data_IF_471108761946
#
_entry.id   IF_471108761946
#
_cell.length_a   1.000
_cell.length_b   1.000
_cell.length_c   1.000
_cell.angle_alpha   90.00
_cell.angle_beta   90.00
_cell.angle_gamma   90.00
#
_symmetry.space_group_name_H-M   'P 1'
#
loop_
_entity.id
_entity.type
_entity.pdbx_description
1 polymer ?
#
# COMPACT_ATOMS: atom_id res chain seq x y z
N UNK A 1 -6.09 -16.90 8.23
CA UNK A 1 -6.49 -17.62 8.99
C UNK A 1 -5.22 -19.37 9.06
N UNK A 2 -4.82 -19.99 10.04
CA UNK A 2 -4.18 -21.30 10.30
C UNK A 2 -5.18 -21.60 11.08
N UNK A 3 -5.67 -23.19 10.54
CA UNK A 3 -5.86 -24.13 11.88
C UNK A 3 -7.04 -23.49 12.07
N UNK A 4 -8.22 -22.93 11.63
CA UNK A 4 -9.22 -21.81 12.19
C UNK A 4 -9.13 -20.98 13.10
N UNK A 5 -8.12 -20.64 13.71
CA UNK A 5 -7.58 -19.75 14.64
C UNK A 5 -7.07 -17.69 13.81
N UNK A 6 -7.82 -17.49 14.46
CA UNK A 6 -7.64 -15.67 14.35
C UNK A 6 -6.18 -15.66 14.56
N UNK A 7 -5.18 -15.00 13.45
CA UNK A 7 -3.79 -14.80 13.87
C UNK A 7 -4.39 -12.97 13.14
N UNK A 8 -2.78 -12.62 13.91
CA UNK A 8 -2.98 -11.00 13.14
C UNK A 8 -2.09 -11.29 11.68
N UNK A 9 -2.99 -9.92 10.32
CA UNK A 9 -2.06 -10.17 9.38
C UNK A 9 -0.91 -9.57 9.73
N UNK A 10 0.36 -9.99 8.90
CA UNK A 10 1.79 -9.79 8.90
C UNK A 10 1.96 -8.11 8.15
N UNK A 11 2.64 -7.60 8.40
CA UNK A 11 2.84 -6.23 7.59
C UNK A 11 2.64 -6.37 6.09
N UNK A 12 3.74 -7.61 5.45
CA UNK A 12 3.47 -8.00 4.00
C UNK A 12 2.05 -8.28 3.86
N UNK A 13 1.33 -8.65 4.26
CA UNK A 13 -0.57 -8.85 4.04
C UNK A 13 -0.93 -7.87 4.01
N UNK A 14 -0.53 -6.40 4.70
CA UNK A 14 -0.98 -5.18 4.98
C UNK A 14 -0.83 -4.54 3.78
N UNK A 15 0.20 -4.40 3.32
CA UNK A 15 0.52 -3.37 2.16
C UNK A 15 0.23 -4.41 0.54
N UNK A 16 0.68 -5.78 0.46
CA UNK A 16 -0.50 -6.05 -0.35
C UNK A 16 -2.09 -5.83 -0.57
N UNK A 17 -2.58 -5.51 0.35
CA UNK A 17 -3.89 -5.23 0.55
C UNK A 17 -4.18 -3.60 0.16
N UNK A 18 -3.08 -2.74 0.20
CA UNK A 18 -2.95 -1.62 -0.20
C UNK A 18 -3.12 -1.39 -1.38
N UNK A 19 -2.29 -2.94 -2.24
CA UNK A 19 -2.43 -2.31 -3.75
C UNK A 19 -1.12 -2.50 -3.78
N UNK A 20 0.12 -2.27 -2.89
CA UNK A 20 1.58 -2.47 -2.85
C UNK A 20 2.08 -3.93 -3.72
N UNK A 21 3.17 -3.90 -4.16
CA UNK A 21 3.94 -5.08 -3.86
C UNK A 21 4.55 -5.60 -3.45
N UNK A 22 4.51 -6.83 -3.39
CA UNK A 22 4.92 -8.05 -2.44
C UNK A 22 6.84 -7.71 -1.94
N UNK A 23 7.48 -6.95 -2.95
CA UNK A 23 8.69 -7.01 -3.23
C UNK A 23 9.29 -5.32 -2.59
N UNK A 24 8.32 -4.72 -2.57
CA UNK A 24 8.14 -3.43 -1.91
C UNK A 24 8.37 -3.42 -0.09
N UNK A 25 7.54 -4.09 0.27
CA UNK A 25 7.68 -4.66 1.61
C UNK A 25 8.25 -5.94 2.36
N UNK A 26 9.03 -6.47 1.41
CA UNK A 26 10.32 -7.25 1.17
C UNK A 26 11.37 -6.67 1.36
N UNK A 27 11.66 -5.53 0.87
CA UNK A 27 12.88 -4.68 0.81
C UNK A 27 13.11 -3.70 2.20
N UNK A 28 11.24 -3.04 2.41
CA UNK A 28 11.45 -2.23 4.08
C UNK A 28 11.69 -3.11 4.68
N UNK A 29 11.70 -4.43 4.91
CA UNK A 29 12.03 -5.40 6.22
C UNK A 29 13.56 -5.74 5.78
N UNK A 30 13.98 -5.82 4.58
CA UNK A 30 15.46 -5.99 4.17
C UNK A 30 16.50 -4.68 4.59
N UNK A 31 15.68 -3.60 5.14
CA UNK A 31 16.09 -2.24 5.06
C UNK A 31 16.31 -1.93 6.69
N UNK A 32 16.33 -3.11 7.51
CA UNK A 32 15.84 -2.86 9.19
C UNK A 32 14.78 -2.43 9.78
N UNK A 33 14.09 -2.32 9.07
CA UNK A 33 12.53 -1.92 9.76
C UNK A 33 12.03 -2.98 10.62
N UNK A 34 11.98 -2.75 11.70
CA UNK A 34 10.68 -3.24 12.65
C UNK A 34 9.66 -3.00 12.04
N UNK A 35 8.75 -4.74 12.52
CA UNK A 35 7.50 -4.77 12.17
C UNK A 35 6.21 -3.83 12.55
N UNK A 36 6.70 -3.26 13.90
CA UNK A 36 5.90 -2.19 14.30
C UNK A 36 5.90 -1.18 13.58
N UNK A 37 7.18 -0.85 12.92
CA UNK A 37 7.12 0.04 11.84
C UNK A 37 6.67 0.19 10.86
N UNK A 38 6.96 -1.10 10.46
CA UNK A 38 5.97 -1.35 8.81
C UNK A 38 4.42 -1.21 9.05
N UNK A 39 3.92 -1.77 10.45
CA UNK A 39 2.65 -1.59 10.34
C UNK A 39 2.35 -0.09 10.50
N UNK A 40 2.88 0.53 11.44
CA UNK A 40 2.43 2.11 10.75
C UNK A 40 2.64 2.88 9.61
N UNK A 41 3.68 2.68 8.78
CA UNK A 41 3.90 2.59 7.45
C UNK A 41 2.24 2.48 6.68
N UNK A 42 2.30 1.16 6.76
CA UNK A 42 1.14 1.16 5.98
C UNK A 42 0.14 1.09 6.23
N UNK A 43 -0.38 1.13 8.05
CA UNK A 43 -1.07 1.87 8.05
C UNK A 43 -1.73 3.49 8.01
N UNK A 44 -0.46 4.24 7.78
CA UNK A 44 -0.55 6.14 6.68
C UNK A 44 -0.30 6.07 5.65
N UNK A 45 -0.41 4.75 5.16
CA UNK A 45 -0.11 5.14 3.64
C UNK A 45 -1.79 5.11 3.09
N UNK A 46 -1.71 5.04 1.77
CA UNK A 46 -2.82 5.04 1.00
C UNK A 46 -2.75 3.40 0.04
N UNK A 47 -4.22 3.01 -0.18
CA UNK A 47 -4.75 2.29 -0.67
C UNK A 47 -4.62 2.86 -2.56
N UNK A 48 -3.45 2.19 -3.48
CA UNK A 48 -3.33 2.51 -4.36
C UNK A 48 -4.49 2.22 -5.58
N UNK A 49 -5.33 1.45 -5.25
CA UNK A 49 -6.07 1.54 -6.70
C UNK A 49 -7.46 2.86 -6.53
N UNK A 50 -7.69 3.09 -4.92
CA UNK A 50 -8.41 4.60 -5.30
C UNK A 50 -7.87 5.79 -5.52
N UNK A 51 -6.05 5.72 -5.23
CA UNK A 51 -5.65 6.74 -5.29
C UNK A 51 -5.41 6.76 -7.28
N UNK A 52 -5.10 6.20 -7.89
CA UNK A 52 -5.74 5.84 -9.12
C UNK A 52 -6.79 6.01 -9.61
N UNK A 53 -7.96 5.97 -9.07
CA UNK A 53 -9.32 6.12 -9.36
C UNK A 53 -9.55 7.00 -9.54
N UNK A 54 -9.11 7.84 -8.49
CA UNK A 54 -9.38 9.83 -8.22
C UNK A 54 -8.61 9.70 -8.70
N UNK A 55 -7.28 10.07 -9.33
CA UNK A 55 -6.77 10.73 -10.44
C UNK A 55 -7.00 10.48 -11.75
N UNK A 56 -7.45 9.58 -12.32
CA UNK A 56 -8.57 9.50 -13.52
C UNK A 56 -9.81 9.92 -13.29
N UNK A 57 -10.49 10.07 -12.35
CA UNK A 57 -11.32 10.79 -12.40
C UNK A 57 -11.09 12.35 -12.46
N UNK A 58 -10.24 13.02 -11.91
CA UNK A 58 -9.33 14.21 -11.86
C UNK A 58 -8.93 14.56 -13.45
N UNK A 59 -8.25 13.51 -14.29
CA UNK A 59 -8.14 14.05 -15.44
C UNK A 59 -9.09 14.23 -16.32
N UNK A 60 -9.62 13.77 -16.36
CA UNK A 60 -11.01 13.79 -17.00
C UNK A 60 -12.04 15.17 -16.71
N UNK A 61 -11.79 15.14 -15.58
CA UNK A 61 -12.43 16.49 -15.32
C UNK A 61 -11.62 17.90 -16.09
N UNK A 62 -10.79 17.30 -16.44
CA UNK A 62 -9.35 18.44 -17.31
C UNK A 62 -8.71 19.21 -16.39
N UNK A 63 -8.42 18.72 -15.17
CA UNK A 63 -7.74 19.66 -14.27
C UNK A 63 -5.68 19.39 -14.05
N UNK A 64 -5.76 18.32 -14.41
CA UNK A 64 -4.54 18.03 -14.87
C UNK A 64 -4.00 18.61 -16.12
N UNK A 65 -3.74 19.55 -16.31
CA UNK A 65 -2.77 20.43 -17.70
C UNK A 65 -1.68 19.84 -16.91
N UNK A 66 -1.22 19.02 -18.12
CA UNK A 66 0.81 18.41 -17.96
C UNK A 66 1.31 18.11 -16.99
N UNK A 67 0.97 16.66 -16.72
CA UNK A 67 2.86 16.10 -16.19
C UNK A 67 2.46 14.84 -16.99
N UNK A 68 3.25 15.00 -18.45
CA UNK A 68 3.89 13.83 -18.64
C UNK A 68 4.84 13.30 -18.18
N UNK A 69 5.03 12.27 -17.06
CA UNK A 69 5.93 10.93 -16.81
C UNK A 69 6.32 10.32 -17.70
#
# INVERSE_FOLDING_TARGET
>A
MVDGRIRKLTPRECFALQGFAKEDADMLSANGLSDTQLYKQAGNSICVPVLVAIFGAMKEQGLFVGYEC
#
